data_IF_686324630565
#
_entry.id   IF_686324630565
#
_cell.length_a   1.000
_cell.length_b   1.000
_cell.length_c   1.000
_cell.angle_alpha   90.00
_cell.angle_beta   90.00
_cell.angle_gamma   90.00
#
_symmetry.space_group_name_H-M   'P 1'
#
loop_
_entity.id
_entity.type
_entity.pdbx_description
1 polymer ?
#
# COMPACT_ATOMS: atom_id res chain seq x y z
N UNK A 1 -7.40 -21.24 -11.71
CA UNK A 1 -9.35 -21.13 -11.04
C UNK A 1 -8.81 -19.49 -10.02
N UNK A 2 -9.70 -18.45 -11.25
CA UNK A 2 -9.08 -16.98 -10.33
C UNK A 2 -10.36 -17.42 -8.99
N UNK A 3 -9.43 -16.55 -7.98
CA UNK A 3 -9.91 -16.53 -6.91
C UNK A 3 -10.67 -15.68 -6.43
N UNK A 4 -11.07 -14.41 -7.76
CA UNK A 4 -11.54 -12.99 -7.54
C UNK A 4 -12.75 -13.70 -8.85
N UNK A 5 -13.12 -14.69 -9.01
CA UNK A 5 -14.25 -15.03 -9.61
C UNK A 5 -15.19 -15.47 -8.71
N UNK A 6 -14.26 -16.04 -8.00
CA UNK A 6 -15.80 -16.56 -6.32
C UNK A 6 -15.79 -15.36 -5.71
N UNK A 7 -15.37 -13.93 -5.60
CA UNK A 7 -15.79 -12.71 -5.01
C UNK A 7 -16.88 -12.56 -5.82
N UNK A 8 -16.81 -11.98 -7.08
CA UNK A 8 -17.78 -11.78 -7.61
C UNK A 8 -19.16 -12.29 -8.44
N UNK A 9 -18.81 -13.83 -7.76
CA UNK A 9 -19.94 -14.87 -8.74
C UNK A 9 -20.38 -15.69 -7.81
N UNK A 10 -20.83 -15.25 -6.60
CA UNK A 10 -21.20 -15.85 -5.52
C UNK A 10 -22.61 -15.29 -5.05
N UNK A 11 -23.60 -15.59 -5.62
CA UNK A 11 -25.08 -15.45 -4.72
C UNK A 11 -25.94 -14.23 -4.45
N UNK A 12 -26.89 -13.90 -4.88
CA UNK A 12 -27.92 -12.81 -4.36
C UNK A 12 -27.74 -12.42 -2.74
N UNK A 13 -26.58 -12.00 -2.05
CA UNK A 13 -26.66 -11.73 -1.06
C UNK A 13 -26.66 -10.37 -1.05
N UNK A 14 -27.99 -9.36 -0.41
CA UNK A 14 -28.42 -8.17 -0.02
C UNK A 14 -27.31 -7.17 -0.32
N UNK A 15 -27.20 -6.25 -1.32
CA UNK A 15 -26.48 -5.20 -1.63
C UNK A 15 -26.45 -4.16 -0.22
N UNK A 16 -25.56 -5.14 0.40
CA UNK A 16 -25.37 -3.46 1.31
C UNK A 16 -25.09 -2.22 0.60
N UNK A 17 -25.70 -1.56 0.84
CA UNK A 17 -25.18 -0.24 0.11
C UNK A 17 -24.49 0.78 1.69
N UNK A 18 -22.56 0.02 1.59
CA UNK A 18 -22.04 0.86 2.63
C UNK A 18 -21.91 2.43 1.70
N UNK A 19 -22.61 3.46 2.33
CA UNK A 19 -22.33 5.01 1.92
C UNK A 19 -21.35 5.41 2.20
N UNK A 20 -20.35 5.57 1.74
CA UNK A 20 -18.89 6.25 1.30
C UNK A 20 -18.94 7.54 1.71
N UNK A 21 -19.01 7.92 3.18
CA UNK A 21 -19.19 9.19 3.64
C UNK A 21 -17.80 9.81 3.57
N UNK A 22 -17.66 11.18 3.53
CA UNK A 22 -16.36 11.72 2.97
C UNK A 22 -15.44 11.89 4.70
N UNK A 23 -14.48 10.76 4.35
CA UNK A 23 -13.81 10.45 5.29
C UNK A 23 -12.83 11.62 5.16
N UNK A 24 -11.82 11.91 6.65
CA UNK A 24 -10.93 12.48 6.20
C UNK A 24 -9.18 12.13 6.02
N UNK A 25 -8.55 13.13 5.52
CA UNK A 25 -7.31 12.63 5.31
C UNK A 25 -6.94 10.86 5.99
N UNK A 26 -6.78 11.10 7.25
CA UNK A 26 -6.24 9.93 8.11
C UNK A 26 -6.62 8.51 8.01
N UNK A 27 -8.39 8.54 8.07
CA UNK A 27 -9.28 7.56 7.68
C UNK A 27 -9.48 7.20 6.86
N UNK A 28 -9.04 7.84 5.54
CA UNK A 28 -8.99 7.38 4.36
C UNK A 28 -7.85 6.13 3.95
N UNK A 29 -6.08 6.89 4.64
CA UNK A 29 -5.64 5.89 4.53
C UNK A 29 -5.15 5.05 5.68
N UNK A 30 -6.25 5.01 6.49
CA UNK A 30 -6.43 3.93 7.56
C UNK A 30 -5.38 4.54 9.04
N UNK A 31 -5.07 5.52 8.95
CA UNK A 31 -4.22 6.63 9.90
C UNK A 31 -4.92 7.24 11.33
N UNK A 32 -4.70 6.88 12.21
CA UNK A 32 -5.37 7.98 13.22
C UNK A 32 -4.22 9.04 13.08
N UNK A 33 -4.92 9.86 13.32
CA UNK A 33 -3.83 11.57 12.99
C UNK A 33 -4.53 12.30 14.46
N UNK A 34 -3.54 12.54 15.35
CA UNK A 34 -3.44 13.17 16.59
C UNK A 34 -3.38 15.04 15.99
N UNK A 35 -3.70 15.54 16.83
CA UNK A 35 -4.00 17.34 16.66
C UNK A 35 -2.52 17.41 17.13
N UNK A 36 -1.34 16.77 17.66
CA UNK A 36 -0.42 17.49 17.91
C UNK A 36 0.57 17.71 16.33
N UNK A 37 1.27 18.80 16.57
CA UNK A 37 2.27 19.46 15.74
C UNK A 37 2.93 18.52 15.26
N UNK A 38 3.71 17.44 15.92
CA UNK A 38 4.73 16.42 15.08
C UNK A 38 3.99 15.71 14.54
N UNK A 39 2.99 15.15 14.86
CA UNK A 39 1.85 14.55 13.82
C UNK A 39 1.52 14.92 12.22
N UNK A 40 0.74 16.35 12.70
CA UNK A 40 0.19 17.00 11.88
C UNK A 40 1.34 17.70 10.62
N UNK A 41 2.84 17.71 11.57
CA UNK A 41 3.89 17.98 10.08
C UNK A 41 3.86 16.95 9.46
N UNK A 42 4.50 15.20 10.51
CA UNK A 42 4.56 14.12 9.73
C UNK A 42 3.69 13.98 8.67
N UNK A 43 2.12 13.80 8.59
CA UNK A 43 1.54 13.46 7.82
C UNK A 43 1.02 14.83 6.79
N UNK A 44 2.03 15.98 7.17
CA UNK A 44 1.96 17.01 5.75
C UNK A 44 3.14 16.67 4.93
N UNK A 45 4.15 16.25 5.30
CA UNK A 45 5.41 15.47 4.44
C UNK A 45 4.80 14.45 4.35
N UNK A 46 4.37 13.36 4.37
CA UNK A 46 3.95 12.18 3.34
C UNK A 46 3.22 12.50 2.91
N UNK A 47 1.70 13.52 2.77
CA UNK A 47 1.11 13.78 1.89
C UNK A 47 1.66 14.51 0.68
N UNK A 48 2.94 15.38 0.53
CA UNK A 48 3.62 16.37 -0.12
C UNK A 48 4.20 15.31 -0.80
N UNK A 49 4.67 14.16 -0.16
CA UNK A 49 5.99 13.03 -1.09
C UNK A 49 5.08 12.55 -2.05
N UNK A 50 3.93 11.41 -1.31
CA UNK A 50 3.14 10.55 -1.66
C UNK A 50 2.26 11.01 -3.23
N UNK A 51 1.79 12.37 -2.94
CA UNK A 51 1.31 13.21 -3.98
C UNK A 51 2.37 13.63 -4.92
N UNK A 52 3.41 13.85 -5.02
CA UNK A 52 4.66 14.06 -5.91
C UNK A 52 4.85 12.96 -6.72
N UNK A 53 4.72 11.76 -5.82
CA UNK A 53 4.79 10.69 -6.49
C UNK A 53 4.30 9.81 -7.51
N UNK A 54 2.69 10.18 -6.81
CA UNK A 54 1.08 9.61 -7.88
C UNK A 54 1.14 10.91 -8.64
N UNK A 55 1.72 11.88 -9.26
CA UNK A 55 1.66 12.78 -10.07
C UNK A 55 2.89 12.23 -11.39
N UNK A 56 3.60 11.34 -11.20
CA UNK A 56 4.97 11.19 -11.86
C UNK A 56 4.09 10.31 -12.97
N UNK A 57 4.67 10.84 -14.56
CA UNK A 57 4.30 9.59 -15.68
C UNK A 57 5.34 8.31 -15.96
N UNK A 58 4.49 7.36 -15.62
CA UNK A 58 5.16 6.32 -15.83
C UNK A 58 5.72 5.77 -17.25
N UNK A 59 6.94 5.07 -17.69
CA UNK A 59 7.09 4.92 -18.87
C UNK A 59 7.82 3.14 -18.73
N UNK A 60 7.28 2.56 -19.33
CA UNK A 60 7.81 1.46 -19.81
C UNK A 60 8.61 0.53 -20.49
N UNK A 61 10.13 0.67 -20.10
CA UNK A 61 11.45 0.58 -20.73
C UNK A 61 11.82 -1.19 -21.12
N UNK A 62 12.46 -1.40 -22.32
CA UNK A 62 12.93 -2.80 -22.45
C UNK A 62 14.33 -3.17 -21.85
N UNK A 63 15.29 -3.64 -22.14
CA UNK A 63 16.79 -3.57 -21.72
C UNK A 63 17.66 -3.20 -22.15
N UNK A 64 17.05 -2.87 -23.66
CA UNK A 64 17.76 -1.76 -24.06
C UNK A 64 17.37 -0.17 -24.17
N UNK A 65 16.89 -0.02 -23.37
CA UNK A 65 16.49 1.29 -22.84
C UNK A 65 15.26 1.51 -23.59
N UNK A 66 14.90 1.68 -24.43
CA UNK A 66 13.66 1.74 -25.56
C UNK A 66 12.32 1.76 -25.14
N UNK A 67 11.60 2.71 -24.99
CA UNK A 67 10.39 2.97 -24.57
C UNK A 67 9.13 2.13 -25.55
N UNK A 68 8.42 1.16 -24.23
CA UNK A 68 7.52 0.30 -24.89
C UNK A 68 6.19 0.88 -24.73
N UNK A 69 5.47 1.31 -25.74
CA UNK A 69 4.18 2.00 -25.69
C UNK A 69 3.06 1.09 -25.65
N UNK A 70 3.08 -0.11 -26.34
CA UNK A 70 1.81 -1.09 -26.52
C UNK A 70 1.88 -2.44 -25.43
N UNK A 71 2.37 -2.09 -23.92
CA UNK A 71 2.00 -3.10 -23.02
C UNK A 71 0.72 -3.27 -22.37
N UNK A 72 0.30 -4.16 -22.01
CA UNK A 72 -1.21 -4.21 -20.82
C UNK A 72 -0.73 -3.77 -19.45
N UNK A 73 0.44 -3.71 -19.05
CA UNK A 73 0.71 -3.15 -17.34
C UNK A 73 0.59 -1.60 -17.55
N UNK A 74 1.35 -1.18 -18.62
CA UNK A 74 1.42 0.24 -18.86
C UNK A 74 0.00 0.99 -19.33
N UNK A 75 -0.87 0.07 -20.03
CA UNK A 75 -2.00 0.75 -19.86
C UNK A 75 -3.05 0.80 -18.99
N UNK A 76 -2.78 -0.67 -17.92
CA UNK A 76 -3.10 -0.27 -16.18
C UNK A 76 -2.79 0.58 -15.10
N UNK A 77 -1.69 0.57 -15.66
CA UNK A 77 -0.80 1.89 -14.50
C UNK A 77 -1.36 3.07 -15.27
N UNK A 78 -1.23 3.48 -16.42
CA UNK A 78 -1.68 5.04 -16.98
C UNK A 78 -3.44 5.43 -17.12
N UNK A 79 -4.02 4.27 -17.28
CA UNK A 79 -5.30 5.27 -17.69
C UNK A 79 -6.24 4.06 -16.99
N UNK A 80 -6.33 2.93 -16.08
CA UNK A 80 -7.34 2.55 -15.28
C UNK A 80 -7.05 1.47 -14.81
N UNK A 81 -6.25 1.24 -13.78
CA UNK A 81 -5.63 0.39 -13.20
C UNK A 81 -6.61 -0.41 -12.25
N UNK A 82 -8.47 -0.25 -12.01
CA UNK A 82 -9.15 -0.90 -11.61
C UNK A 82 -9.62 0.00 -12.12
N UNK A 83 -11.81 -0.52 -12.03
CA UNK A 83 -13.04 0.44 -11.97
C UNK A 83 -12.81 1.17 -10.95
N UNK A 84 -12.11 1.12 -9.48
CA UNK A 84 -12.21 2.02 -8.77
C UNK A 84 -11.67 3.49 -8.67
N UNK A 85 -10.73 3.06 -9.12
CA UNK A 85 -9.43 3.95 -8.96
C UNK A 85 -8.80 4.41 -10.23
N UNK A 86 -8.68 5.98 -10.45
CA UNK A 86 -7.60 6.15 -11.39
C UNK A 86 -5.72 6.28 -11.13
N UNK A 87 -5.02 6.12 -12.03
CA UNK A 87 -3.65 5.96 -12.03
C UNK A 87 -3.28 6.49 -10.71
N UNK A 88 -3.40 8.21 -10.79
CA UNK A 88 -2.75 9.37 -9.57
C UNK A 88 -3.04 8.85 -7.81
N UNK A 89 -4.53 8.53 -7.79
CA UNK A 89 -4.85 8.29 -6.24
C UNK A 89 -4.41 6.37 -6.23
N UNK A 90 -4.17 5.88 -7.28
CA UNK A 90 -3.54 4.61 -6.93
C UNK A 90 -2.52 4.40 -6.17
N UNK A 91 -1.52 5.26 -7.03
CA UNK A 91 -0.17 5.18 -6.81
C UNK A 91 0.21 6.08 -5.30
N UNK A 92 -0.47 7.55 -5.38
CA UNK A 92 -0.44 7.94 -4.01
C UNK A 92 -0.62 6.86 -2.56
N UNK A 93 -1.81 6.67 -2.48
CA UNK A 93 -2.04 5.45 -2.34
C UNK A 93 -1.07 4.67 -1.69
N UNK A 94 -0.51 3.58 -2.60
CA UNK A 94 0.67 2.69 -2.50
C UNK A 94 1.55 3.57 -1.79
N UNK A 95 2.35 4.50 -2.35
CA UNK A 95 3.29 5.52 -1.74
C UNK A 95 3.21 6.11 -0.51
N UNK A 96 1.66 6.44 -0.07
CA UNK A 96 1.47 6.45 1.38
C UNK A 96 1.93 5.40 2.30
N UNK A 97 1.24 4.12 1.95
CA UNK A 97 1.43 2.95 2.56
C UNK A 97 2.80 2.38 2.64
N UNK A 98 3.76 2.85 1.03
CA UNK A 98 5.10 2.45 1.59
C UNK A 98 5.57 3.15 2.68
N UNK A 99 5.72 4.68 2.18
CA UNK A 99 6.45 5.29 3.64
C UNK A 99 5.71 5.29 5.00
N UNK A 100 4.58 5.32 4.99
CA UNK A 100 3.78 4.86 6.61
C UNK A 100 3.92 3.42 7.16
N UNK A 101 4.00 2.68 6.18
CA UNK A 101 3.94 1.12 7.11
C UNK A 101 5.48 0.44 6.41
N UNK A 102 6.09 0.99 5.98
CA UNK A 102 7.62 0.07 5.19
C UNK A 102 7.29 -0.61 3.94
N UNK A 103 5.97 -0.87 3.81
CA UNK A 103 5.45 -1.60 2.67
C UNK A 103 4.14 -1.18 1.68
N UNK A 104 3.88 -1.43 0.74
CA UNK A 104 2.51 -1.35 0.08
C UNK A 104 2.25 -2.52 -1.30
N UNK A 105 1.17 -3.10 -1.32
CA UNK A 105 0.93 -4.50 -1.44
C UNK A 105 -0.63 -4.20 -2.50
N UNK A 106 0.09 -4.57 -3.93
CA UNK A 106 -1.12 -4.66 -4.97
C UNK A 106 -1.64 -6.16 -5.38
N UNK A 107 -2.51 -6.53 -5.10
CA UNK A 107 -2.92 -7.78 -6.03
C UNK A 107 -3.54 -7.14 -7.48
N UNK A 108 -2.34 -8.04 -8.41
CA UNK A 108 -2.41 -8.21 -9.89
C UNK A 108 -3.51 -9.57 -10.44
N UNK A 109 -4.82 -8.99 -11.24
CA UNK A 109 -6.09 -9.59 -11.33
C UNK A 109 -5.58 -9.81 -13.21
N UNK A 110 -5.15 -11.35 -13.32
CA UNK A 110 -5.23 -11.73 -14.52
C UNK A 110 -6.31 -12.61 -14.53
N UNK A 111 -6.89 -12.64 -16.18
CA UNK A 111 -7.95 -13.21 -17.12
C UNK A 111 -7.68 -14.45 -17.24
N UNK A 112 -8.21 -15.24 -17.88
CA UNK A 112 -7.68 -16.68 -18.01
C UNK A 112 -6.62 -17.19 -19.37
N UNK A 113 -6.75 -16.00 -20.06
CA UNK A 113 -5.34 -15.93 -20.91
C UNK A 113 -4.09 -15.88 -20.03
N UNK A 114 -4.35 -14.97 -18.96
CA UNK A 114 -2.90 -14.42 -18.55
C UNK A 114 -2.59 -12.91 -18.54
N UNK A 115 -3.70 -12.32 -18.97
CA UNK A 115 -3.28 -11.09 -19.45
C UNK A 115 -3.90 -9.95 -17.93
N UNK A 116 -3.07 -9.28 -17.71
CA UNK A 116 -3.68 -8.57 -16.69
C UNK A 116 -4.76 -7.13 -16.80
N UNK A 117 -5.68 -7.88 -16.15
CA UNK A 117 -7.09 -7.03 -16.16
C UNK A 117 -6.78 -6.22 -14.60
N UNK A 118 -6.39 -6.17 -13.88
CA UNK A 118 -6.52 -4.96 -12.69
C UNK A 118 -5.40 -5.40 -11.82
N UNK A 119 -5.51 -3.83 -10.99
CA UNK A 119 -4.49 -4.02 -10.23
C UNK A 119 -5.30 -3.17 -9.33
N UNK A 120 -5.23 -4.54 -7.69
CA UNK A 120 -6.05 -3.83 -6.64
C UNK A 120 -5.14 -3.53 -5.66
N UNK A 121 -4.95 -2.31 -4.48
CA UNK A 121 -4.40 -2.13 -3.54
C UNK A 121 -4.86 -3.62 -2.44
N UNK A 122 -3.87 -3.71 -1.10
CA UNK A 122 -4.68 -3.91 -0.05
C UNK A 122 -3.58 -3.60 0.84
N UNK A 123 -4.38 -3.39 2.07
CA UNK A 123 -4.05 -2.27 3.04
C UNK A 123 -2.89 -3.17 4.04
N UNK A 124 -1.63 -2.72 4.14
CA UNK A 124 -0.36 -3.55 4.32
C UNK A 124 -0.89 -4.00 5.93
N UNK A 125 -1.32 -3.35 6.80
CA UNK A 125 -1.87 -4.14 8.02
C UNK A 125 -2.61 -5.34 7.93
N UNK A 126 -3.27 -5.86 7.00
CA UNK A 126 -3.73 -6.88 6.80
C UNK A 126 -3.48 -7.98 5.95
N UNK A 127 -1.91 -7.97 5.17
CA UNK A 127 -1.01 -8.53 4.73
C UNK A 127 -0.31 -9.31 5.83
N UNK A 128 0.14 -10.83 5.45
CA UNK A 128 1.23 -11.58 6.20
C UNK A 128 2.10 -12.07 5.02
N UNK A 129 3.62 -12.40 4.92
CA UNK A 129 4.58 -12.63 4.20
C UNK A 129 4.52 -13.93 4.98
N UNK A 130 4.62 -14.77 4.34
CA UNK A 130 5.16 -16.26 4.66
C UNK A 130 6.05 -16.17 3.05
N UNK A 131 7.22 -17.42 4.38
CA UNK A 131 8.01 -17.83 3.46
C UNK A 131 8.11 -19.36 3.58
N UNK A 132 8.44 -20.07 2.39
CA UNK A 132 8.42 -21.65 2.90
C UNK A 132 9.87 -22.04 3.02
N UNK A 133 10.20 -22.23 4.27
CA UNK A 133 11.49 -22.26 4.66
C UNK A 133 12.05 -23.73 4.20
N UNK A 134 11.39 -25.14 3.90
CA UNK A 134 11.59 -26.57 3.60
C UNK A 134 12.59 -26.08 2.54
N UNK A 135 12.88 -24.92 1.84
CA UNK A 135 13.58 -25.00 0.73
C UNK A 135 14.98 -24.09 0.71
N UNK A 136 15.11 -23.36 1.70
CA UNK A 136 16.02 -22.36 1.86
C UNK A 136 17.06 -22.52 1.22
N UNK A 137 17.66 -23.73 1.34
CA UNK A 137 19.15 -23.92 0.82
C UNK A 137 19.10 -24.67 -0.43
N UNK A 138 17.74 -24.49 -1.19
CA UNK A 138 17.55 -25.19 -2.73
C UNK A 138 17.68 -23.69 -3.32
N UNK A 139 17.56 -22.59 -3.00
CA UNK A 139 17.57 -21.41 -4.40
C UNK A 139 16.24 -21.20 -4.80
N UNK A 140 15.01 -22.37 -4.23
CA UNK A 140 13.47 -21.84 -4.30
C UNK A 140 12.50 -21.73 -3.45
N UNK A 141 13.32 -20.49 -3.18
CA UNK A 141 12.12 -19.95 -1.85
C UNK A 141 11.17 -19.53 -2.26
N UNK A 142 9.89 -20.32 -2.01
CA UNK A 142 8.65 -19.98 -2.73
C UNK A 142 8.02 -18.67 -1.40
N UNK A 143 7.63 -17.32 -1.59
CA UNK A 143 7.01 -16.48 -1.01
C UNK A 143 5.79 -16.15 -1.31
N UNK A 144 5.07 -16.68 -0.27
CA UNK A 144 3.66 -16.05 -0.30
C UNK A 144 2.76 -15.09 0.56
N UNK A 145 1.99 -14.07 0.30
CA UNK A 145 1.01 -13.24 0.95
C UNK A 145 -0.05 -13.64 1.10
N UNK A 146 -0.11 -13.83 2.49
CA UNK A 146 -1.78 -13.92 3.29
C UNK A 146 -2.25 -12.23 3.76
N UNK A 147 -3.89 -12.79 2.42
CA UNK A 147 -4.28 -11.33 3.18
C UNK A 147 -5.84 -11.60 3.83
N UNK A 148 -5.76 -10.75 4.79
CA UNK A 148 -7.08 -11.05 6.01
C UNK A 148 -8.17 -10.22 5.24
N UNK A 149 -9.52 -10.67 4.82
CA UNK A 149 -10.36 -9.47 4.44
C UNK A 149 -11.58 -10.29 4.91
N UNK A 150 -11.86 -9.47 6.32
CA UNK A 150 -13.16 -9.34 6.90
C UNK A 150 -13.39 -10.64 7.35
N UNK A 151 -12.15 -11.20 7.89
CA UNK A 151 -12.23 -13.11 8.17
C UNK A 151 -11.92 -14.13 7.79
N UNK A 152 -11.96 -13.40 6.78
CA UNK A 152 -11.58 -14.70 5.65
C UNK A 152 -10.44 -14.54 5.05
N UNK A 153 -8.90 -15.51 4.86
CA UNK A 153 -7.59 -15.83 4.70
C UNK A 153 -7.94 -15.97 3.00
N UNK A 154 -6.61 -15.19 2.34
CA UNK A 154 -6.77 -15.57 1.13
C UNK A 154 -5.04 -15.56 1.00
N UNK A 155 -4.59 -16.51 0.05
CA UNK A 155 -3.17 -16.75 -0.13
C UNK A 155 -3.15 -16.65 -1.72
N UNK A 156 -1.75 -15.77 -1.72
CA UNK A 156 -1.52 -15.28 -2.98
C UNK A 156 0.17 -15.81 -3.20
N UNK A 157 0.52 -15.97 -4.08
CA UNK A 157 1.97 -16.13 -4.69
C UNK A 157 2.70 -15.08 -4.96
N UNK A 158 4.06 -14.63 -4.90
CA UNK A 158 4.92 -13.67 -5.10
C UNK A 158 4.01 -12.91 -6.45
N UNK A 159 4.39 -14.32 -7.67
CA UNK A 159 3.57 -13.34 -9.07
C UNK A 159 2.28 -12.59 -9.13
N UNK A 160 1.34 -12.93 -7.93
CA UNK A 160 0.01 -12.33 -8.57
C UNK A 160 0.13 -10.85 -7.13
N UNK A 161 1.38 -10.86 -6.81
CA UNK A 161 1.19 -9.14 -5.68
C UNK A 161 2.63 -8.61 -6.19
N UNK A 162 2.15 -7.11 -6.54
CA UNK A 162 3.39 -6.11 -6.46
C UNK A 162 3.22 -6.02 -4.81
N UNK A 163 4.61 -6.06 -4.85
CA UNK A 163 5.19 -5.60 -3.48
C UNK A 163 6.28 -4.59 -3.64
N UNK A 164 5.78 -2.96 -3.01
CA UNK A 164 6.62 -1.82 -2.81
C UNK A 164 7.25 -1.89 -1.88
N UNK A 165 8.39 -1.96 -1.37
CA UNK A 165 9.32 -2.09 -0.23
C UNK A 165 9.66 -0.48 -0.23
N UNK A 166 9.92 0.19 1.10
CA UNK A 166 10.55 1.00 1.75
C UNK A 166 12.13 1.10 1.54
N UNK A 167 12.71 1.97 1.71
CA UNK A 167 14.35 1.93 0.94
C UNK A 167 15.06 1.28 1.69
N UNK A 168 15.10 1.12 3.49
CA UNK A 168 15.54 0.68 4.10
C UNK A 168 14.53 -0.54 4.68
N UNK A 169 15.84 -2.14 4.63
CA UNK A 169 15.05 -3.02 5.28
C UNK A 169 16.26 -3.96 6.06
N UNK A 170 15.15 -4.65 7.23
CA UNK A 170 16.27 -5.57 7.86
C UNK A 170 16.51 -6.98 7.35
N UNK A 171 15.70 -7.16 6.51
CA UNK A 171 15.86 -8.69 5.64
C UNK A 171 15.69 -9.08 4.72
N UNK A 172 15.91 -7.83 4.29
CA UNK A 172 15.34 -7.81 2.60
C UNK A 172 14.38 -7.72 1.62
N UNK A 173 13.20 -8.82 3.13
CA UNK A 173 12.22 -8.54 2.22
C UNK A 173 10.89 -8.04 2.66
N UNK A 174 10.89 -7.44 3.63
CA UNK A 174 10.14 -6.44 4.42
C UNK A 174 10.89 -4.86 4.58
N UNK A 175 10.10 -3.90 4.12
CA UNK A 175 11.01 -2.43 4.27
C UNK A 175 10.17 -2.03 5.54
N UNK A 176 11.00 -1.26 6.20
CA UNK A 176 11.09 -0.42 7.45
C UNK A 176 9.84 0.72 7.67
N UNK A 177 8.91 0.91 8.09
CA UNK A 177 8.10 2.09 8.67
C UNK A 177 9.23 3.34 8.56
N UNK A 178 8.73 4.50 7.99
CA UNK A 178 9.43 5.56 7.78
C UNK A 178 8.94 6.43 9.92
N UNK A 179 7.90 5.90 9.49
CA UNK A 179 7.51 6.38 11.47
C UNK A 179 8.26 5.88 12.23
N UNK A 180 8.55 4.23 12.16
CA UNK A 180 9.03 3.91 13.02
C UNK A 180 10.69 4.19 13.55
N UNK A 181 11.25 4.30 12.24
CA UNK A 181 12.56 5.21 12.15
C UNK A 181 12.64 6.48 12.97
N UNK A 182 11.53 7.40 12.41
CA UNK A 182 11.41 8.65 13.16
C UNK A 182 10.63 8.89 14.58
N UNK A 183 10.33 7.32 15.32
CA UNK A 183 9.94 7.26 16.42
C UNK A 183 10.19 8.40 17.39
N UNK A 184 11.55 8.33 17.68
CA UNK A 184 11.87 8.91 18.62
C UNK A 184 11.73 10.27 18.51
N UNK A 185 12.14 10.86 17.43
CA UNK A 185 11.98 12.34 17.24
C UNK A 185 10.86 12.53 17.85
N UNK A 186 9.74 12.24 17.01
CA UNK A 186 8.17 12.29 17.06
C UNK A 186 7.84 12.19 18.35
N UNK A 187 8.58 11.43 19.23
CA UNK A 187 8.05 11.65 20.82
C UNK A 187 8.40 12.78 21.57
N UNK A 188 10.28 12.69 20.68
CA UNK A 188 10.79 13.79 22.04
C UNK A 188 9.79 15.32 21.62
N UNK A 189 9.62 15.56 20.13
CA UNK A 189 9.01 16.40 20.00
C UNK A 189 7.88 16.71 20.60
N UNK A 190 6.50 15.56 20.85
CA UNK A 190 5.56 15.49 21.38
C UNK A 190 5.54 15.99 23.04
N UNK A 191 6.47 15.34 23.38
CA UNK A 191 7.12 15.73 24.94
C UNK A 191 7.69 17.04 25.45
N UNK A 192 8.14 17.83 24.23
CA UNK A 192 8.63 19.08 24.24
C UNK A 192 7.28 20.26 24.28
N UNK A 193 6.59 19.90 23.33
CA UNK A 193 5.25 20.67 22.92
C UNK A 193 4.44 20.58 24.55
N UNK A 194 4.24 19.48 25.16
CA UNK A 194 3.41 19.32 26.14
C UNK A 194 4.19 20.02 27.13
N UNK A 195 5.25 20.47 27.37
CA UNK A 195 5.74 21.01 28.42
C UNK A 195 5.70 22.67 28.31
N UNK A 196 5.55 22.90 27.01
CA UNK A 196 5.84 24.14 26.70
C UNK A 196 4.02 24.39 26.68
N UNK A 197 3.22 23.61 26.13
CA UNK A 197 1.76 23.65 26.18
C UNK A 197 1.27 24.38 28.25
N UNK A 198 1.83 23.61 29.21
CA UNK A 198 1.81 23.50 30.59
C UNK A 198 2.19 24.91 31.09
N UNK A 199 3.81 25.36 30.50
CA UNK A 199 4.26 26.36 30.88
C UNK A 199 2.86 27.90 30.68
N UNK A 200 2.22 27.57 29.20
CA UNK A 200 1.33 28.62 29.22
C UNK A 200 0.36 28.74 29.52
N UNK A 201 0.03 27.04 30.09
CA UNK A 201 -1.63 27.50 30.86
C UNK A 201 -1.52 27.28 32.17
N UNK A 202 0.00 27.44 32.81
CA UNK A 202 -0.08 27.59 33.75
C UNK A 202 0.38 29.33 34.85
N UNK A 203 0.21 30.22 33.35
CA UNK A 203 0.08 31.72 34.09
C UNK A 203 -1.58 32.57 33.83
#
# INVERSE_FOLDING_TARGET
MNIFRKFFNKGEEKKQKTAINSMNFGEFFGINVSSDLSEVTYFTCLKVLSESVGKLSLHLKDNDNNRILNHEALQKLKFSPNPFMTPTPMMTLLETWRNHHGNAYAYLSYDDRGHLVGIYPFHPQKVRIWIDNAKIFSGKEDLYYEYNKDGKIYLFKKDEILHLKGGLSKDGIVGMSVRETLATTLNGTKASQKYLNNLYDSK
#
